data_IF_453831639422
#
_entry.id   IF_453831639422
#
_cell.length_a   1.000
_cell.length_b   1.000
_cell.length_c   1.000
_cell.angle_alpha   90.00
_cell.angle_beta   90.00
_cell.angle_gamma   90.00
#
_symmetry.space_group_name_H-M   'P 1'
#
loop_
_entity.id
_entity.type
_entity.pdbx_description
1 polymer ?
#
# COMPACT_ATOMS: atom_id res chain seq x y z
N UNK A 1 -30.84 -26.11 14.66
CA UNK A 1 -32.16 -26.15 15.19
C UNK A 1 -33.02 -24.91 15.26
N UNK A 2 -33.91 -25.30 15.07
CA UNK A 2 -35.08 -24.00 14.72
C UNK A 2 -35.68 -24.39 16.83
N UNK A 3 -35.10 -23.11 17.45
CA UNK A 3 -35.86 -22.62 19.28
C UNK A 3 -36.92 -22.23 18.46
N UNK A 4 -37.89 -22.73 18.27
CA UNK A 4 -39.79 -22.21 18.62
C UNK A 4 -39.63 -20.91 19.76
N UNK A 5 -40.42 -20.21 19.42
CA UNK A 5 -40.46 -18.62 20.13
C UNK A 5 -41.23 -19.44 21.67
N UNK A 6 -40.50 -18.96 22.57
CA UNK A 6 -40.80 -19.48 23.56
C UNK A 6 -42.03 -18.32 24.18
N UNK A 7 -42.73 -18.81 24.04
CA UNK A 7 -44.38 -18.53 24.87
C UNK A 7 -44.61 -18.05 26.31
N UNK A 8 -43.80 -19.02 27.00
CA UNK A 8 -44.53 -18.91 28.60
C UNK A 8 -44.83 -17.75 29.41
N UNK A 9 -44.11 -17.20 29.14
CA UNK A 9 -43.72 -15.50 30.15
C UNK A 9 -44.95 -14.57 29.05
N UNK A 10 -45.42 -15.10 27.74
CA UNK A 10 -46.09 -14.21 27.22
C UNK A 10 -47.58 -14.84 28.00
N UNK A 11 -47.85 -16.06 27.87
CA UNK A 11 -48.98 -16.72 28.25
C UNK A 11 -49.06 -16.75 30.05
N UNK A 12 -48.01 -15.56 30.90
CA UNK A 12 -48.38 -15.21 32.43
C UNK A 12 -48.73 -13.94 32.25
N UNK A 13 -49.08 -13.29 31.20
CA UNK A 13 -49.58 -11.99 31.19
C UNK A 13 -48.63 -11.01 31.10
N UNK A 14 -47.81 -10.89 30.78
CA UNK A 14 -46.32 -9.93 30.41
C UNK A 14 -47.07 -9.17 28.91
N UNK A 15 -47.32 -7.46 28.86
CA UNK A 15 -47.50 -6.99 27.80
C UNK A 15 -46.12 -7.01 26.54
N UNK A 16 -47.07 -7.09 25.25
CA UNK A 16 -46.02 -7.43 24.29
C UNK A 16 -44.73 -6.64 23.88
N UNK A 17 -44.87 -5.37 24.86
CA UNK A 17 -43.76 -4.01 24.76
C UNK A 17 -42.34 -5.12 25.27
N UNK A 18 -42.82 -5.46 26.20
CA UNK A 18 -41.48 -6.20 27.48
C UNK A 18 -41.55 -7.67 26.94
N UNK A 19 -42.10 -8.13 26.41
CA UNK A 19 -41.94 -9.55 25.15
C UNK A 19 -41.36 -9.15 24.05
N UNK A 20 -40.89 -8.38 23.48
CA UNK A 20 -40.64 -8.44 22.24
C UNK A 20 -39.48 -7.29 22.66
N UNK A 21 -38.93 -6.94 23.61
CA UNK A 21 -37.77 -6.46 24.07
C UNK A 21 -36.91 -7.61 24.79
N UNK A 22 -37.51 -8.56 25.72
CA UNK A 22 -36.90 -9.64 25.70
C UNK A 22 -36.67 -10.72 25.23
N UNK A 23 -36.85 -11.07 24.14
CA UNK A 23 -36.97 -11.88 22.90
C UNK A 23 -36.14 -11.26 22.39
N UNK A 24 -35.77 -9.52 22.00
CA UNK A 24 -34.84 -9.83 21.38
C UNK A 24 -33.50 -9.88 22.03
N UNK A 25 -33.43 -9.40 22.94
CA UNK A 25 -32.11 -9.43 24.26
C UNK A 25 -31.90 -11.05 23.65
N UNK A 26 -32.71 -11.86 24.24
CA UNK A 26 -32.30 -13.62 23.97
C UNK A 26 -32.03 -13.75 22.54
N UNK A 27 -32.25 -13.38 21.62
CA UNK A 27 -32.08 -13.41 20.29
C UNK A 27 -30.31 -12.92 20.10
N UNK A 28 -30.42 -11.35 20.51
CA UNK A 28 -29.23 -11.28 20.25
C UNK A 28 -27.95 -11.85 20.67
N UNK A 29 -28.29 -12.30 21.99
CA UNK A 29 -27.65 -12.91 23.11
C UNK A 29 -26.57 -14.62 21.99
N UNK A 30 -27.79 -15.32 21.75
CA UNK A 30 -27.55 -16.05 20.66
C UNK A 30 -26.60 -15.91 19.15
N UNK A 31 -27.22 -14.30 19.00
CA UNK A 31 -26.24 -14.29 17.68
C UNK A 31 -24.95 -13.56 17.71
N UNK A 32 -24.97 -12.97 18.68
CA UNK A 32 -23.36 -12.98 19.18
C UNK A 32 -22.38 -13.86 19.66
N UNK A 33 -22.71 -14.88 20.07
CA UNK A 33 -22.17 -16.00 20.11
C UNK A 33 -21.86 -16.67 18.59
N UNK A 34 -22.69 -16.46 17.74
CA UNK A 34 -22.42 -16.94 16.71
C UNK A 34 -21.39 -16.22 15.60
N UNK A 35 -20.93 -16.71 14.99
CA UNK A 35 -19.65 -15.82 13.79
C UNK A 35 -20.46 -15.69 12.36
N UNK A 36 -21.50 -14.31 12.83
CA UNK A 36 -22.42 -13.90 12.00
C UNK A 36 -21.90 -12.47 11.21
N UNK A 37 -22.03 -11.89 10.27
CA UNK A 37 -21.57 -10.85 9.98
C UNK A 37 -22.86 -9.60 9.83
N UNK A 38 -23.30 -8.40 9.77
CA UNK A 38 -24.04 -7.68 10.12
C UNK A 38 -24.19 -6.30 9.11
N UNK A 39 -24.31 -5.72 8.41
CA UNK A 39 -23.77 -4.19 8.08
C UNK A 39 -25.54 -3.60 7.97
N UNK A 40 -25.91 -3.02 8.85
CA UNK A 40 -26.93 -2.59 9.16
C UNK A 40 -27.95 -3.44 9.26
N UNK A 41 -28.96 -2.94 8.37
CA UNK A 41 -29.92 -3.92 8.28
C UNK A 41 -29.84 -5.52 7.68
N UNK A 42 -28.72 -5.79 6.99
CA UNK A 42 -28.59 -6.84 6.22
C UNK A 42 -27.61 -7.85 7.04
N UNK A 43 -28.05 -9.07 7.31
CA UNK A 43 -26.98 -10.47 7.51
C UNK A 43 -26.40 -10.85 6.16
N UNK A 44 -25.42 -11.09 6.63
CA UNK A 44 -24.10 -12.31 5.71
C UNK A 44 -23.85 -13.03 6.05
N UNK A 45 -24.50 -13.82 7.27
CA UNK A 45 -24.00 -14.64 8.01
C UNK A 45 -22.62 -15.50 8.10
N UNK A 46 -22.08 -16.51 8.24
CA UNK A 46 -20.41 -16.08 7.80
C UNK A 46 -20.04 -16.46 6.16
N UNK A 47 -20.36 -15.42 5.39
CA UNK A 47 -20.24 -15.47 4.07
C UNK A 47 -19.33 -13.94 4.10
N UNK A 48 -17.71 -14.18 4.10
CA UNK A 48 -16.64 -13.26 4.28
C UNK A 48 -16.44 -12.64 2.82
N UNK A 49 -16.55 -13.44 1.51
CA UNK A 49 -16.82 -12.56 0.66
C UNK A 49 -17.43 -11.38 0.11
N UNK A 50 -19.12 -12.13 0.02
CA UNK A 50 -19.96 -11.03 0.16
C UNK A 50 -20.11 -10.00 0.93
N UNK A 51 -19.51 -10.12 2.28
CA UNK A 51 -19.21 -8.86 3.40
C UNK A 51 -18.07 -8.07 2.53
N UNK A 52 -17.19 -8.40 2.55
CA UNK A 52 -15.75 -8.07 1.95
C UNK A 52 -16.24 -6.95 0.40
N UNK A 53 -16.75 -7.97 -0.27
CA UNK A 53 -17.21 -6.98 -1.60
C UNK A 53 -18.45 -5.59 -1.24
N UNK A 54 -19.11 -5.77 -0.24
CA UNK A 54 -20.22 -5.26 0.45
C UNK A 54 -18.95 -3.43 0.90
N UNK A 55 -18.39 -3.78 1.71
CA UNK A 55 -17.17 -2.52 2.34
C UNK A 55 -16.61 -2.27 0.90
N UNK A 56 -16.31 -2.41 -0.12
CA UNK A 56 -15.63 -2.34 -0.83
C UNK A 56 -14.40 -1.47 -0.52
N UNK A 57 -13.67 -2.23 0.30
CA UNK A 57 -12.24 -1.74 0.54
C UNK A 57 -11.59 -1.86 -0.04
N UNK A 58 -10.20 -0.75 -0.07
CA UNK A 58 -8.52 -0.68 -0.66
C UNK A 58 -8.35 -1.67 -0.44
N UNK A 59 -7.72 -2.05 -1.59
CA UNK A 59 -6.45 -3.17 -1.59
C UNK A 59 -5.82 -3.63 -0.35
N UNK A 60 -5.36 -2.36 0.32
CA UNK A 60 -4.37 -2.72 1.29
C UNK A 60 -5.12 -2.59 2.72
N UNK A 61 -6.86 -2.55 2.83
CA UNK A 61 -7.40 -2.97 3.79
C UNK A 61 -7.98 -4.48 3.60
N UNK A 62 -7.99 -5.38 2.49
CA UNK A 62 -8.45 -6.00 2.79
C UNK A 62 -8.10 -7.01 3.20
N UNK A 63 -6.86 -7.49 3.51
CA UNK A 63 -5.71 -8.66 4.51
C UNK A 63 -6.12 -8.32 5.75
N UNK A 64 -5.83 -7.14 6.16
CA UNK A 64 -6.43 -6.68 7.38
C UNK A 64 -7.86 -7.36 7.57
N UNK A 65 -8.51 -6.55 6.66
CA UNK A 65 -10.21 -7.02 6.89
C UNK A 65 -10.44 -8.50 7.19
N UNK A 66 -9.78 -9.39 6.36
CA UNK A 66 -9.63 -10.65 6.44
C UNK A 66 -9.33 -11.74 7.47
N UNK A 67 -8.02 -11.02 8.07
CA UNK A 67 -7.95 -11.53 9.39
C UNK A 67 -8.70 -11.06 10.68
N UNK A 68 -9.65 -9.96 10.62
CA UNK A 68 -10.55 -10.39 11.63
C UNK A 68 -11.65 -10.46 11.10
N UNK A 69 -12.31 -11.05 10.19
CA UNK A 69 -12.93 -11.96 9.44
C UNK A 69 -12.93 -12.96 10.26
N UNK A 70 -11.39 -13.61 9.88
CA UNK A 70 -11.08 -14.81 10.23
C UNK A 70 -11.04 -15.54 11.37
N UNK A 71 -10.36 -14.41 12.59
CA UNK A 71 -9.85 -14.70 13.57
C UNK A 71 -11.40 -14.18 14.75
N UNK A 72 -12.73 -13.90 14.16
CA UNK A 72 -14.06 -13.29 14.60
C UNK A 72 -14.65 -14.83 15.37
N UNK A 73 -14.47 -14.66 16.40
CA UNK A 73 -15.43 -16.05 16.96
C UNK A 73 -17.18 -15.34 17.40
N UNK A 74 -17.19 -14.31 17.44
CA UNK A 74 -18.35 -13.36 17.77
C UNK A 74 -18.98 -13.05 16.94
N UNK A 75 -20.56 -12.34 16.80
CA UNK A 75 -20.54 -11.52 15.19
C UNK A 75 -20.37 -10.18 15.12
N UNK A 76 -19.87 -10.17 14.22
CA UNK A 76 -19.85 -8.35 13.66
C UNK A 76 -20.45 -7.65 13.32
N UNK A 77 -20.85 -6.67 13.85
CA UNK A 77 -21.45 -5.66 13.30
C UNK A 77 -21.19 -4.48 13.26
N UNK A 78 -22.18 -3.83 12.04
CA UNK A 78 -21.14 -2.55 11.71
C UNK A 78 -22.51 -1.58 11.24
N UNK A 79 -22.92 -0.45 11.47
CA UNK A 79 -24.08 0.48 11.33
C UNK A 79 -24.32 0.88 9.77
N UNK A 80 -22.94 0.79 9.07
CA UNK A 80 -22.67 1.08 8.09
C UNK A 80 -21.93 0.70 6.87
N UNK A 81 -21.52 0.10 5.63
CA UNK A 81 -20.74 -0.37 4.67
C UNK A 81 -19.73 0.43 4.25
N UNK A 82 -18.64 0.11 5.69
CA UNK A 82 -17.41 1.37 5.66
C UNK A 82 -16.44 0.09 6.09
N UNK A 83 -15.20 -0.20 5.27
CA UNK A 83 -13.75 -1.07 5.75
C UNK A 83 -13.16 0.02 6.81
N UNK A 84 -13.13 1.50 6.92
CA UNK A 84 -12.55 1.88 7.66
C UNK A 84 -13.24 2.12 8.82
N UNK A 85 -14.32 2.40 9.12
CA UNK A 85 -14.96 2.29 10.24
C UNK A 85 -15.12 0.63 11.01
N UNK A 86 -14.75 -0.21 10.18
CA UNK A 86 -14.66 -1.60 10.60
C UNK A 86 -13.31 -1.85 11.34
N UNK A 87 -12.30 -0.77 10.62
CA UNK A 87 -10.54 -1.02 10.75
C UNK A 87 -10.35 -0.48 12.41
N UNK A 88 -11.35 0.52 12.35
CA UNK A 88 -11.26 1.74 14.04
C UNK A 88 -11.83 0.76 15.01
N UNK A 89 -13.47 0.19 14.68
CA UNK A 89 -13.73 -0.93 15.96
C UNK A 89 -12.79 -1.70 16.25
N UNK A 90 -11.92 -2.39 15.58
CA UNK A 90 -11.29 -3.25 15.99
C UNK A 90 -9.80 -2.61 16.04
N UNK A 91 -9.62 -1.99 16.69
CA UNK A 91 -8.19 -0.51 16.66
C UNK A 91 -7.03 -0.76 16.16
N UNK A 92 -7.63 -0.83 15.06
CA UNK A 92 -6.34 -0.70 13.01
C UNK A 92 -6.41 0.16 12.90
N UNK A 93 -5.13 1.23 13.33
CA UNK A 93 -4.54 1.88 12.84
C UNK A 93 -4.64 2.09 11.28
N UNK A 94 -5.42 3.08 11.02
CA UNK A 94 -5.30 3.47 9.58
C UNK A 94 -4.10 3.54 8.85
N UNK A 95 -3.62 4.20 9.11
CA UNK A 95 -2.27 4.89 8.63
C UNK A 95 -1.37 4.20 8.73
N UNK A 96 -1.01 3.54 10.14
CA UNK A 96 0.23 2.45 9.95
C UNK A 96 -0.38 1.43 8.79
N UNK A 97 -1.47 0.84 8.97
CA UNK A 97 -2.02 -0.45 7.82
C UNK A 97 -1.63 0.26 6.19
N UNK A 98 -1.89 0.97 6.02
CA UNK A 98 -0.94 2.51 4.46
C UNK A 98 -0.08 2.39 4.93
N UNK A 99 0.37 2.37 5.72
CA UNK A 99 2.10 2.99 5.36
C UNK A 99 3.05 1.58 5.34
N UNK A 100 2.54 0.45 5.81
CA UNK A 100 3.30 -1.02 6.31
C UNK A 100 3.00 -1.65 4.50
N UNK A 101 1.51 -1.54 3.61
CA UNK A 101 1.50 -2.02 2.21
C UNK A 101 2.55 -0.64 1.39
N UNK A 102 2.09 0.26 1.61
CA UNK A 102 3.24 0.65 0.80
C UNK A 102 4.62 0.98 1.12
N UNK A 103 5.18 0.26 2.12
CA UNK A 103 6.53 -0.29 2.20
C UNK A 103 6.39 -1.48 1.94
N UNK A 104 5.50 -2.23 1.70
CA UNK A 104 5.59 -3.44 1.36
C UNK A 104 5.85 -3.40 -0.35
N UNK A 105 4.83 -2.78 -0.78
CA UNK A 105 4.83 -2.79 -2.71
C UNK A 105 6.52 -2.21 -2.67
N UNK A 106 6.94 -1.12 -1.88
CA UNK A 106 8.38 -0.20 -2.47
C UNK A 106 9.17 -1.86 -2.46
N UNK A 107 9.29 -2.66 -1.34
CA UNK A 107 10.12 -3.45 -1.27
C UNK A 107 9.73 -4.54 -2.32
N UNK A 108 8.83 -4.95 -2.91
CA UNK A 108 8.70 -5.98 -3.95
C UNK A 108 8.91 -5.18 -4.97
N UNK A 109 8.84 -3.83 -5.50
CA UNK A 109 9.56 -3.52 -6.54
C UNK A 109 11.10 -3.34 -6.70
N UNK A 110 11.88 -2.92 -5.41
CA UNK A 110 13.20 -3.09 -5.06
C UNK A 110 13.70 -4.40 -4.96
N UNK A 111 12.88 -5.65 -4.65
CA UNK A 111 12.96 -6.68 -4.60
C UNK A 111 13.91 -7.59 -6.14
N UNK A 112 13.22 -6.92 -7.32
CA UNK A 112 13.54 -7.49 -8.52
C UNK A 112 14.51 -6.76 -8.81
N UNK A 113 15.59 -5.79 -7.71
CA UNK A 113 16.77 -5.16 -8.70
C UNK A 113 18.15 -5.88 -8.12
N UNK A 114 18.97 -6.25 -8.69
CA UNK A 114 20.13 -6.95 -8.10
C UNK A 114 21.01 -6.02 -7.62
N UNK A 115 21.81 -6.54 -6.57
CA UNK A 115 23.00 -5.98 -5.68
C UNK A 115 23.90 -5.17 -6.98
N UNK A 116 24.29 -4.31 -7.01
CA UNK A 116 25.07 -3.35 -7.68
C UNK A 116 26.53 -3.44 -7.21
N UNK A 117 27.58 -4.21 -7.35
CA UNK A 117 28.75 -4.41 -6.72
C UNK A 117 29.68 -3.54 -7.42
N UNK A 118 29.35 -2.65 -8.58
CA UNK A 118 29.94 -1.68 -9.38
C UNK A 118 30.74 -0.76 -8.68
N UNK A 119 31.64 0.35 -9.24
CA UNK A 119 31.99 1.58 -9.22
C UNK A 119 31.58 2.46 -8.51
N UNK A 120 32.20 3.64 -7.60
CA UNK A 120 31.37 4.30 -7.00
C UNK A 120 30.06 4.85 -7.83
N UNK A 121 30.37 5.49 -9.09
CA UNK A 121 29.43 5.55 -9.92
C UNK A 121 28.35 4.84 -10.57
N UNK A 122 28.34 3.55 -10.27
CA UNK A 122 27.68 2.55 -10.57
C UNK A 122 26.93 2.25 -9.40
N UNK A 123 26.75 2.75 -8.25
CA UNK A 123 26.18 2.86 -6.82
C UNK A 123 25.51 3.95 -6.87
N UNK A 124 26.01 5.13 -7.16
CA UNK A 124 25.38 6.45 -7.32
C UNK A 124 24.06 6.12 -7.92
N UNK A 125 24.51 5.72 -9.72
CA UNK A 125 23.47 5.53 -10.46
C UNK A 125 22.19 4.97 -10.21
N UNK A 126 22.69 3.90 -9.47
CA UNK A 126 21.42 2.69 -8.87
C UNK A 126 20.80 3.08 -7.76
N UNK A 127 21.56 4.27 -7.01
CA UNK A 127 20.98 4.89 -5.59
C UNK A 127 19.63 5.35 -6.66
N UNK A 128 20.21 6.22 -7.34
CA UNK A 128 19.17 7.39 -7.94
C UNK A 128 17.87 6.69 -8.59
N UNK A 129 18.24 5.43 -9.52
CA UNK A 129 17.42 4.47 -10.57
C UNK A 129 16.08 3.88 -9.19
N UNK A 130 16.73 3.64 -7.74
CA UNK A 130 16.11 2.74 -6.65
C UNK A 130 15.06 4.31 -6.08
N UNK A 131 15.51 5.05 -6.17
CA UNK A 131 14.72 5.84 -5.49
C UNK A 131 13.83 6.56 -6.28
N UNK A 132 13.54 6.53 -7.52
CA UNK A 132 12.68 7.27 -8.79
C UNK A 132 11.77 5.63 -8.70
N UNK A 133 12.56 4.42 -8.36
CA UNK A 133 11.54 3.31 -8.70
C UNK A 133 10.90 3.00 -7.59
N UNK A 134 10.72 3.37 -6.48
CA UNK A 134 10.07 3.26 -5.27
C UNK A 134 9.46 4.70 -5.11
N UNK A 135 10.03 6.16 -4.79
CA UNK A 135 9.62 7.05 -4.28
C UNK A 135 8.93 7.83 -5.44
N UNK A 136 9.65 8.01 -7.00
CA UNK A 136 8.88 8.82 -7.83
C UNK A 136 9.72 10.19 -7.96
N UNK A 137 9.43 11.37 -8.54
CA UNK A 137 10.25 11.97 -9.66
C UNK A 137 10.51 12.81 -8.20
N UNK A 138 9.55 13.58 -7.23
CA UNK A 138 9.96 14.17 -6.34
C UNK A 138 10.94 13.87 -5.29
N UNK A 139 10.96 12.62 -4.74
CA UNK A 139 12.07 11.69 -3.95
C UNK A 139 13.10 11.78 -4.88
N UNK A 140 13.52 11.56 -6.23
CA UNK A 140 14.45 11.28 -6.79
C UNK A 140 15.33 13.42 -6.86
N UNK A 141 14.86 14.03 -7.32
CA UNK A 141 14.91 15.73 -7.48
C UNK A 141 15.81 16.24 -5.30
N UNK A 142 14.78 16.09 -4.42
CA UNK A 142 15.13 15.95 -2.89
C UNK A 142 16.56 14.87 -3.11
N UNK A 143 16.84 14.08 -2.96
CA UNK A 143 18.18 13.25 -2.87
C UNK A 143 19.21 14.01 -4.17
N UNK A 144 18.91 14.42 -5.24
CA UNK A 144 19.95 15.45 -6.13
C UNK A 144 20.35 16.92 -5.26
N UNK A 145 19.38 17.42 -4.67
CA UNK A 145 19.56 18.89 -4.16
C UNK A 145 20.73 18.52 -3.05
N UNK A 146 20.92 17.22 -2.56
CA UNK A 146 22.73 17.09 -1.45
C UNK A 146 23.64 16.65 -2.29
N UNK A 147 23.90 16.86 -3.51
CA UNK A 147 24.91 15.98 -3.56
C UNK A 147 25.96 17.08 -4.36
N UNK A 148 27.02 16.90 -3.53
CA UNK A 148 28.00 17.69 -3.66
C UNK A 148 29.09 18.63 -5.04
N UNK A 149 29.40 19.04 -4.72
CA UNK A 149 30.10 19.36 -6.27
C UNK A 149 31.01 18.96 -7.20
N UNK A 150 30.56 17.51 -7.22
CA UNK A 150 31.36 16.52 -7.65
C UNK A 150 30.58 16.65 -9.22
N UNK A 151 31.37 16.99 -10.04
CA UNK A 151 31.42 16.94 -12.13
C UNK A 151 30.45 15.39 -12.13
N UNK A 152 31.09 14.54 -12.28
CA UNK A 152 30.37 13.61 -12.60
C UNK A 152 28.84 13.11 -11.87
N UNK A 153 29.00 13.14 -10.28
CA UNK A 153 27.72 12.84 -10.19
C UNK A 153 26.62 14.17 -10.53
N UNK A 154 27.03 15.72 -10.52
CA UNK A 154 26.49 16.20 -11.34
C UNK A 154 26.15 16.06 -12.83
N UNK A 155 26.71 15.39 -13.87
CA UNK A 155 26.61 15.01 -15.01
C UNK A 155 25.08 13.87 -15.14
N UNK A 156 25.96 13.12 -14.11
CA UNK A 156 24.93 11.37 -14.27
C UNK A 156 23.09 12.35 -13.15
N UNK A 157 23.30 12.85 -12.71
CA UNK A 157 21.88 13.97 -11.86
C UNK A 157 21.26 14.52 -13.05
N UNK A 158 22.06 15.68 -14.29
CA UNK A 158 21.49 15.90 -15.29
C UNK A 158 21.21 14.82 -16.36
N UNK A 159 21.29 13.92 -16.20
CA UNK A 159 20.82 12.77 -17.40
C UNK A 159 20.19 12.65 -16.72
N UNK A 160 19.42 12.21 -15.59
CA UNK A 160 18.41 11.73 -15.31
C UNK A 160 16.91 12.89 -15.15
N UNK A 161 17.31 14.33 -14.79
CA UNK A 161 16.53 15.35 -15.73
C UNK A 161 15.79 15.66 -16.95
N UNK A 162 17.24 15.21 -17.88
CA UNK A 162 16.90 14.76 -19.22
C UNK A 162 15.97 14.09 -19.42
N UNK A 163 16.51 12.65 -19.12
CA UNK A 163 15.82 11.23 -18.79
C UNK A 163 14.24 10.82 -18.63
N UNK A 164 14.16 11.75 -17.35
CA UNK A 164 12.73 11.79 -17.38
C UNK A 164 11.82 12.96 -17.50
N UNK A 165 12.56 13.81 -18.66
CA UNK A 165 11.60 15.01 -19.26
C UNK A 165 11.16 15.90 -17.88
N UNK A 166 12.30 16.46 -16.51
CA UNK A 166 11.73 17.22 -15.98
C UNK A 166 12.89 18.86 -16.58
N UNK A 167 11.92 19.53 -16.11
CA UNK A 167 12.07 20.89 -16.38
C UNK A 167 12.17 22.24 -15.80
N UNK A 168 12.86 23.14 -15.50
CA UNK A 168 13.06 24.06 -14.68
C UNK A 168 13.85 23.67 -13.23
N UNK A 169 14.70 22.83 -13.47
CA UNK A 169 16.09 22.69 -13.29
C UNK A 169 17.60 22.42 -13.81
N UNK A 170 17.27 22.74 -14.98
CA UNK A 170 18.70 22.92 -15.77
C UNK A 170 20.00 23.80 -15.25
N UNK A 171 19.22 25.20 -14.63
CA UNK A 171 20.09 26.44 -13.95
C UNK A 171 21.03 25.74 -12.88
N UNK A 172 21.06 24.68 -12.49
CA UNK A 172 21.85 23.61 -11.21
C UNK A 172 22.93 23.34 -11.85
N UNK A 173 23.02 23.02 -13.12
CA UNK A 173 24.16 22.42 -14.20
C UNK A 173 24.98 23.52 -14.87
N UNK A 174 26.11 23.24 -14.88
CA UNK A 174 27.20 23.81 -15.64
C UNK A 174 26.87 23.47 -16.89
N UNK A 175 27.87 24.08 -17.97
CA UNK A 175 27.24 23.77 -19.46
C UNK A 175 28.36 22.15 -19.80
N UNK A 176 29.33 21.98 -19.46
CA UNK A 176 29.91 20.51 -19.11
C UNK A 176 28.91 19.70 -18.52
N UNK A 177 28.39 19.37 -17.59
CA UNK A 177 27.47 18.67 -17.28
C UNK A 177 26.58 18.60 -17.41
N UNK A 178 26.16 19.64 -18.26
CA UNK A 178 24.85 19.53 -19.00
C UNK A 178 25.07 18.61 -20.52
N UNK A 179 26.35 19.60 -21.40
CA UNK A 179 26.20 18.44 -22.36
C UNK A 179 27.01 16.66 -22.17
N UNK A 180 27.40 16.55 -21.07
CA UNK A 180 27.57 15.15 -20.80
C UNK A 180 26.60 14.86 -20.43
N UNK A 181 25.47 15.33 -19.26
CA UNK A 181 24.54 14.77 -19.03
C UNK A 181 23.57 14.35 -20.06
N UNK A 182 22.84 15.15 -20.97
CA UNK A 182 22.30 14.94 -22.36
C UNK A 182 23.17 13.64 -23.17
N UNK A 183 23.84 13.36 -22.99
CA UNK A 183 24.57 12.09 -24.00
C UNK A 183 24.75 10.70 -23.25
N UNK A 184 24.59 11.01 -21.76
CA UNK A 184 24.22 9.90 -21.10
C UNK A 184 22.45 9.57 -20.56
N UNK A 185 21.99 10.50 -20.90
CA UNK A 185 20.36 10.45 -21.13
C UNK A 185 19.70 9.57 -21.92
N UNK A 186 20.15 9.49 -23.20
CA UNK A 186 19.71 8.38 -23.69
C UNK A 186 20.16 6.88 -23.59
N UNK A 187 20.95 6.87 -22.65
CA UNK A 187 21.64 5.12 -22.36
C UNK A 187 20.79 5.24 -21.03
N UNK A 188 20.43 6.37 -19.96
CA UNK A 188 19.74 6.44 -18.69
C UNK A 188 18.24 5.74 -19.35
N UNK A 189 17.39 6.47 -20.01
CA UNK A 189 15.91 5.63 -20.50
C UNK A 189 16.04 4.32 -20.61
N UNK A 190 16.63 3.47 -21.27
CA UNK A 190 17.18 2.45 -21.54
C UNK A 190 17.30 1.55 -20.41
N UNK A 191 18.04 2.20 -19.24
CA UNK A 191 18.30 1.18 -17.78
C UNK A 191 16.95 1.47 -17.08
N UNK A 192 16.75 2.64 -17.89
CA UNK A 192 15.06 2.96 -16.46
C UNK A 192 14.23 1.74 -16.71
N UNK A 193 14.13 1.14 -18.01
CA UNK A 193 13.21 0.26 -18.24
C UNK A 193 13.59 -1.53 -17.94
N UNK A 194 14.77 -1.89 -17.46
CA UNK A 194 15.32 -2.67 -17.12
C UNK A 194 14.88 -3.61 -16.09
N UNK A 195 15.23 -4.96 -15.61
CA UNK A 195 15.29 -5.54 -14.65
C UNK A 195 16.45 -6.85 -14.92
N UNK A 196 16.59 -7.68 -13.48
CA UNK A 196 17.39 -8.43 -13.35
C UNK A 196 18.74 -8.41 -13.79
N UNK A 197 19.34 -9.37 -14.86
CA UNK A 197 21.04 -9.11 -15.10
C UNK A 197 21.11 -7.99 -15.97
N UNK A 198 20.35 -7.83 -16.90
CA UNK A 198 20.39 -6.72 -17.78
C UNK A 198 20.14 -4.90 -17.44
N UNK A 199 19.62 -4.79 -15.86
CA UNK A 199 19.77 -3.68 -15.67
C UNK A 199 21.35 -3.62 -14.71
N UNK A 200 21.66 -4.68 -14.51
CA UNK A 200 22.99 -4.75 -13.63
C UNK A 200 24.01 -4.42 -14.77
N UNK A 201 24.53 -4.87 -16.15
CA UNK A 201 25.08 -5.27 -16.95
C UNK A 201 25.12 -3.78 -17.70
N UNK A 202 23.58 -2.49 -17.65
CA UNK A 202 23.50 -1.84 -18.17
C UNK A 202 24.01 -0.51 -17.21
N UNK A 203 24.22 -0.51 -15.95
CA UNK A 203 24.60 0.05 -14.88
C UNK A 203 26.19 0.20 -15.37
N UNK A 204 27.09 -1.04 -15.08
CA UNK A 204 28.22 -1.59 -15.07
C UNK A 204 28.53 -0.60 -16.56
N UNK A 205 28.09 -0.66 -17.71
CA UNK A 205 28.38 -0.13 -18.87
C UNK A 205 27.74 1.71 -18.82
N UNK A 206 27.22 2.46 -18.17
CA UNK A 206 26.60 3.28 -17.94
C UNK A 206 27.70 4.41 -16.60
N UNK A 207 28.15 3.22 -15.78
CA UNK A 207 28.89 4.19 -15.33
C UNK A 207 30.82 4.02 -15.15
N UNK A 208 30.59 2.76 -16.53
CA UNK A 208 32.51 2.91 -17.26
C UNK A 208 32.47 4.05 -17.78
N UNK A 209 31.61 4.36 -18.93
CA UNK A 209 31.56 6.07 -19.59
C UNK A 209 31.68 7.21 -18.91
N UNK A 210 31.18 7.22 -17.58
CA UNK A 210 31.36 8.36 -16.92
C UNK A 210 32.55 8.26 -16.08
N UNK A 211 33.34 7.53 -15.89
CA UNK A 211 34.80 7.07 -15.41
C UNK A 211 34.99 6.59 -14.14
#
# INVERSE_FOLDING_TARGET
MKKGLDLKHYMEGMGDKKFIENYKKKIMWNIEKEKVFIIANKCYGDDTEKFINTLQPKEWEVDAIKEILNNARHAIIIEQASSAKLLEKFGIDYKKLQEEFLKKKKMEKLSKLPEIKGNENAKFIDKLIRIYKADGKEALLKEMKQINDDFKKKAISYAFIVALDIKGEEWKYGKNEREFGEYLAKKLKKVLALEGEEYKNAIENLAMEVG
#
